data_IF_517705059958
#
_entry.id   IF_517705059958
#
_cell.length_a   1.000
_cell.length_b   1.000
_cell.length_c   1.000
_cell.angle_alpha   90.00
_cell.angle_beta   90.00
_cell.angle_gamma   90.00
#
_symmetry.space_group_name_H-M   'P 1'
#
loop_
_entity.id
_entity.type
_entity.pdbx_description
1 polymer ?
#
# COMPACT_ATOMS: atom_id res chain seq x y z
N UNK A 1 -10.19 -14.51 9.03
CA UNK A 1 -9.50 -13.31 9.85
C UNK A 1 -9.47 -12.25 9.34
N UNK A 2 -9.41 -12.26 7.36
CA UNK A 2 -9.64 -10.71 6.88
C UNK A 2 -11.08 -10.57 6.63
N UNK A 3 -11.15 -11.64 6.49
CA UNK A 3 -13.34 -11.54 6.22
C UNK A 3 -13.77 -10.77 7.21
N UNK A 4 -13.42 -11.21 8.61
CA UNK A 4 -14.22 -10.44 9.94
C UNK A 4 -13.45 -9.03 10.17
N UNK A 5 -12.55 -8.25 9.74
CA UNK A 5 -12.03 -7.40 9.73
C UNK A 5 -13.03 -6.69 8.60
N UNK A 6 -13.05 -6.97 7.62
CA UNK A 6 -14.44 -6.39 6.15
C UNK A 6 -15.35 -6.30 7.37
N UNK A 7 -15.98 -7.21 7.96
CA UNK A 7 -17.21 -7.26 8.37
C UNK A 7 -17.43 -5.93 9.37
N UNK A 8 -16.29 -6.08 10.18
CA UNK A 8 -16.28 -5.38 11.34
C UNK A 8 -16.50 -3.69 11.01
N UNK A 9 -16.64 -3.48 10.12
CA UNK A 9 -16.59 -2.01 9.58
C UNK A 9 -15.04 -1.47 9.62
N UNK A 10 -14.34 -2.36 10.73
CA UNK A 10 -12.79 -1.23 11.11
C UNK A 10 -12.26 -1.04 9.54
N UNK A 11 -11.67 -1.75 9.00
CA UNK A 11 -11.29 -1.15 7.42
C UNK A 11 -11.92 0.17 6.59
N UNK A 12 -13.10 0.30 6.70
CA UNK A 12 -13.57 1.42 6.28
C UNK A 12 -13.70 2.31 7.16
N UNK A 13 -13.61 2.46 8.46
CA UNK A 13 -13.31 3.38 9.44
C UNK A 13 -11.45 4.08 9.09
N UNK A 14 -10.61 2.86 8.90
CA UNK A 14 -9.01 3.55 8.95
C UNK A 14 -9.49 4.00 7.45
N UNK A 15 -10.45 3.40 6.54
CA UNK A 15 -9.75 4.53 4.99
C UNK A 15 -10.91 5.63 5.50
N UNK A 16 -11.94 5.98 6.21
CA UNK A 16 -12.42 7.48 6.39
C UNK A 16 -11.33 8.40 7.13
N UNK A 17 -11.07 7.63 8.47
CA UNK A 17 -9.95 8.51 9.35
C UNK A 17 -8.75 8.73 7.96
N UNK A 18 -8.25 8.33 7.09
CA UNK A 18 -7.09 8.60 6.25
C UNK A 18 -7.62 9.18 5.26
N UNK A 19 -8.73 9.19 5.04
CA UNK A 19 -9.50 10.43 3.49
C UNK A 19 -9.41 11.57 4.96
N UNK A 20 -9.75 11.97 5.87
CA UNK A 20 -9.91 12.85 6.71
C UNK A 20 -8.91 14.01 6.51
N UNK A 21 -7.49 13.44 6.52
CA UNK A 21 -6.54 13.68 6.51
C UNK A 21 -5.93 14.51 5.08
N UNK A 22 -6.82 13.74 3.92
CA UNK A 22 -6.80 14.69 2.64
C UNK A 22 -7.71 15.74 2.59
N UNK A 23 -8.74 16.16 3.39
CA UNK A 23 -10.07 16.90 2.84
C UNK A 23 -9.33 18.11 2.46
N UNK A 24 -9.58 18.50 1.50
CA UNK A 24 -9.43 19.85 0.91
C UNK A 24 -8.15 20.04 -0.10
N UNK A 25 -7.45 18.72 0.23
CA UNK A 25 -6.25 18.76 -0.86
C UNK A 25 -7.04 18.50 -2.44
N UNK A 26 -5.73 18.66 -3.03
CA UNK A 26 -5.84 18.43 -5.15
C UNK A 26 -5.88 16.82 -4.53
N UNK A 27 -6.65 16.39 -5.39
CA UNK A 27 -6.98 15.07 -5.82
C UNK A 27 -5.25 13.84 -5.42
N UNK A 28 -4.31 15.06 -6.67
CA UNK A 28 -2.90 14.39 -6.45
C UNK A 28 -2.17 14.03 -5.22
N UNK A 29 -2.29 14.98 -4.41
CA UNK A 29 -1.88 14.73 -3.26
C UNK A 29 -2.52 14.00 -1.97
N UNK A 30 -4.32 13.70 -2.11
CA UNK A 30 -4.50 12.89 -1.49
C UNK A 30 -3.85 11.61 -1.66
N UNK A 31 -4.34 11.74 -3.25
CA UNK A 31 -3.94 9.89 -3.99
C UNK A 31 -2.31 9.76 -3.43
N UNK A 32 -1.63 10.57 -3.30
CA UNK A 32 -0.51 10.13 -2.64
C UNK A 32 -0.17 9.62 -1.06
N UNK A 33 -1.13 10.55 -0.23
CA UNK A 33 -0.72 10.49 1.29
C UNK A 33 -1.63 9.11 1.64
N UNK A 34 -3.11 9.26 1.00
CA UNK A 34 -3.20 7.28 1.29
C UNK A 34 -2.63 6.51 0.44
N UNK A 35 -1.80 6.35 -0.88
CA UNK A 35 -1.08 5.22 -1.44
C UNK A 35 -0.11 4.88 -0.04
N UNK A 36 0.61 5.89 0.36
CA UNK A 36 1.53 5.68 1.52
C UNK A 36 1.03 5.29 3.27
N UNK A 37 -0.58 5.63 3.47
CA UNK A 37 -0.86 4.94 4.40
C UNK A 37 -1.25 3.36 4.63
N UNK A 38 -2.05 3.65 2.61
CA UNK A 38 -2.09 1.84 2.45
C UNK A 38 -0.83 1.32 2.51
N UNK A 39 0.34 1.93 1.85
CA UNK A 39 1.27 0.85 2.24
C UNK A 39 1.87 0.73 3.16
N UNK A 40 2.89 1.74 4.11
CA UNK A 40 3.08 1.33 5.21
C UNK A 40 2.23 0.59 6.19
N UNK A 41 0.41 0.76 5.71
CA UNK A 41 -0.14 -0.20 6.89
C UNK A 41 0.14 -1.67 6.68
N UNK A 42 1.09 -2.18 5.79
CA UNK A 42 1.08 -3.69 5.71
C UNK A 42 2.20 -4.29 7.01
N UNK A 43 2.28 -3.01 7.71
CA UNK A 43 3.37 -3.53 8.90
C UNK A 43 2.20 -4.15 9.82
N UNK A 44 1.06 -3.46 9.86
CA UNK A 44 -0.14 -4.32 11.00
C UNK A 44 -0.70 -5.62 10.54
N UNK A 45 -0.34 -6.24 9.47
CA UNK A 45 -0.78 -7.36 8.80
C UNK A 45 0.05 -8.40 8.55
N UNK A 46 -0.50 -9.44 8.65
CA UNK A 46 0.14 -10.85 9.04
C UNK A 46 1.27 -11.67 7.25
N UNK A 47 0.18 -10.88 6.45
CA UNK A 47 0.87 -11.38 5.05
C UNK A 47 -0.15 -10.59 4.00
N UNK A 48 0.32 -10.54 2.95
CA UNK A 48 0.29 -9.78 1.74
C UNK A 48 -1.80 -9.92 1.30
N UNK A 49 -1.86 -11.32 1.42
CA UNK A 49 -3.27 -11.49 1.04
C UNK A 49 -4.17 -10.64 2.36
N UNK A 50 -3.71 -11.06 2.93
CA UNK A 50 -4.53 -10.69 4.41
C UNK A 50 -4.90 -8.78 4.06
N UNK A 51 -4.15 -8.22 4.05
CA UNK A 51 -3.73 -6.76 3.94
C UNK A 51 -4.47 -6.51 2.50
N UNK A 52 -4.28 -6.72 1.52
CA UNK A 52 -5.11 -6.95 0.13
C UNK A 52 -6.64 -7.01 0.24
N UNK A 53 -6.81 -7.69 0.83
CA UNK A 53 -8.42 -8.16 0.74
C UNK A 53 -8.98 -7.87 1.76
N UNK A 54 -8.49 -6.98 3.08
CA UNK A 54 -9.12 -6.19 3.95
C UNK A 54 -8.95 -4.42 3.44
N UNK A 55 -7.68 -3.65 2.46
CA UNK A 55 -7.72 -2.78 2.46
C UNK A 55 -7.79 -2.00 1.38
N UNK A 56 -7.47 -2.97 -0.08
CA UNK A 56 -8.16 -2.56 -1.47
C UNK A 56 -8.64 -1.47 -1.95
N UNK A 57 -10.43 -2.56 -1.70
CA UNK A 57 -10.93 -1.80 -1.57
C UNK A 57 -11.72 -0.59 -0.62
N UNK A 58 -11.70 -0.46 0.20
CA UNK A 58 -12.10 0.81 1.27
C UNK A 58 -10.75 1.51 0.87
N UNK A 59 -9.89 1.57 0.39
CA UNK A 59 -8.96 2.79 -0.25
C UNK A 59 -9.23 2.91 -1.31
N UNK A 60 -9.40 2.21 -2.54
CA UNK A 60 -9.69 2.44 -4.06
C UNK A 60 -10.97 3.25 -3.80
N UNK A 61 -11.78 3.08 -2.95
CA UNK A 61 -13.27 3.41 -2.86
C UNK A 61 -12.63 5.20 -2.53
N UNK A 62 -12.17 5.56 -1.41
CA UNK A 62 -11.86 6.98 -0.96
C UNK A 62 -10.68 7.49 -1.82
N UNK A 63 -10.07 7.00 -2.33
CA UNK A 63 -9.08 7.36 -3.85
C UNK A 63 -9.97 8.21 -4.77
N UNK A 64 -10.90 7.25 -5.43
CA UNK A 64 -11.44 7.54 -6.51
C UNK A 64 -12.44 8.84 -5.65
N UNK A 65 -13.34 8.82 -4.56
CA UNK A 65 -14.13 9.72 -4.02
C UNK A 65 -13.79 11.27 -3.53
N UNK A 66 -12.17 10.76 -3.52
CA UNK A 66 -11.18 12.51 -4.01
C UNK A 66 -11.00 12.68 -5.11
N UNK A 67 -11.30 12.33 -5.95
CA UNK A 67 -11.36 13.06 -7.45
C UNK A 67 -10.02 12.38 -8.28
N UNK A 68 -9.32 11.33 -7.79
CA UNK A 68 -8.21 10.69 -8.64
C UNK A 68 -8.61 9.83 -9.47
N UNK A 69 -8.04 9.71 -11.05
CA UNK A 69 -8.47 8.78 -12.25
C UNK A 69 -8.16 7.19 -11.71
N UNK A 70 -9.38 6.83 -11.91
CA UNK A 70 -9.68 5.51 -11.71
C UNK A 70 -8.98 4.23 -11.83
N UNK A 71 -8.16 4.36 -13.35
CA UNK A 71 -7.12 3.26 -13.65
C UNK A 71 -6.18 3.77 -12.69
N UNK A 72 -5.59 5.31 -12.80
CA UNK A 72 -4.63 5.07 -11.77
C UNK A 72 -4.20 4.44 -10.26
N UNK A 73 -5.16 4.96 -9.69
CA UNK A 73 -6.03 4.44 -8.21
C UNK A 73 -5.78 2.94 -8.61
N UNK A 74 -6.44 2.03 -8.95
CA UNK A 74 -6.56 0.65 -8.98
C UNK A 74 -5.04 0.40 -10.13
N UNK A 75 -4.25 0.27 -10.57
CA UNK A 75 -2.81 0.20 -11.05
C UNK A 75 -1.97 0.52 -10.04
N UNK A 76 -2.17 1.73 -9.05
CA UNK A 76 -1.20 2.12 -7.93
C UNK A 76 -1.35 1.44 -6.86
N UNK A 77 -2.71 1.39 -6.16
CA UNK A 77 -3.00 0.62 -5.13
C UNK A 77 -2.72 -1.16 -5.67
N UNK A 78 -2.61 -1.82 -6.84
CA UNK A 78 -1.87 -3.07 -7.23
C UNK A 78 -0.14 -3.02 -7.39
N UNK A 79 0.34 -2.30 -7.57
CA UNK A 79 1.66 -2.20 -7.66
C UNK A 79 2.35 -1.90 -6.15
N UNK A 80 1.77 -0.83 -5.65
CA UNK A 80 1.93 -0.80 -4.01
C UNK A 80 1.68 -2.03 -3.04
N UNK A 81 0.67 -2.81 -3.59
CA UNK A 81 0.45 -4.25 -2.90
C UNK A 81 1.56 -5.14 -2.63
N UNK A 82 2.08 -5.23 -3.80
CA UNK A 82 3.13 -6.24 -4.30
C UNK A 82 4.42 -5.52 -3.77
N UNK A 83 5.23 -3.94 -4.00
CA UNK A 83 6.20 -3.47 -3.83
C UNK A 83 5.92 -3.73 -1.75
N UNK A 84 4.90 -3.60 -1.38
CA UNK A 84 4.74 -4.00 0.40
C UNK A 84 5.56 -4.91 1.23
N UNK A 85 5.49 -6.33 0.13
CA UNK A 85 6.09 -7.40 0.72
C UNK A 85 7.09 -7.70 1.08
N UNK A 86 7.95 -6.34 0.53
CA UNK A 86 9.52 -6.59 1.08
C UNK A 86 9.66 -5.90 2.11
N UNK A 87 8.40 -5.25 3.11
CA UNK A 87 8.83 -4.57 4.11
C UNK A 87 8.84 -5.55 5.91
N UNK A 88 8.43 -6.59 5.44
CA UNK A 88 8.35 -7.30 6.34
C UNK A 88 8.72 -8.75 5.95
N UNK A 89 9.69 -9.53 7.29
CA UNK A 89 9.92 -10.68 6.94
C UNK A 89 8.59 -11.99 6.73
N UNK A 90 7.47 -11.52 6.70
CA UNK A 90 6.32 -12.07 6.90
C UNK A 90 5.44 -11.83 5.44
N UNK A 91 5.26 -11.05 4.93
CA UNK A 91 4.59 -9.99 3.97
C UNK A 91 4.77 -11.09 2.36
N UNK A 92 5.82 -12.00 1.99
CA UNK A 92 5.24 -13.07 1.44
C UNK A 92 5.24 -14.54 2.35
N UNK A 93 5.12 -15.66 0.96
CA UNK A 93 5.31 -16.80 1.84
C UNK A 93 6.76 -17.48 1.66
N UNK A 94 7.15 -16.85 0.70
CA UNK A 94 8.76 -17.41 0.93
C UNK A 94 9.77 -16.11 1.75
N UNK A 95 9.29 -15.39 2.31
CA UNK A 95 9.76 -14.39 3.30
C UNK A 95 10.65 -15.31 4.74
N UNK A 96 9.42 -16.08 5.30
CA UNK A 96 9.73 -16.80 6.68
C UNK A 96 10.62 -17.59 6.55
N UNK A 97 11.16 -18.00 5.48
CA UNK A 97 11.74 -19.45 5.04
C UNK A 97 13.04 -19.05 4.67
N UNK A 98 13.42 -17.29 4.22
CA UNK A 98 14.87 -17.21 4.37
C UNK A 98 15.16 -16.48 6.25
N UNK A 99 14.41 -15.87 6.56
CA UNK A 99 14.06 -15.48 7.73
C UNK A 99 14.66 -16.49 8.76
N UNK A 100 14.19 -17.46 8.55
CA UNK A 100 13.61 -18.81 9.41
C UNK A 100 15.62 -19.23 9.27
N UNK A 101 16.39 -18.80 8.49
CA UNK A 101 17.83 -18.97 8.22
C UNK A 101 18.59 -18.71 9.44
N UNK A 102 17.98 -17.88 10.46
CA UNK A 102 18.77 -16.59 11.44
C UNK A 102 19.82 -16.03 11.29
N UNK A 103 20.05 -15.58 10.01
CA UNK A 103 21.00 -14.70 8.89
C UNK A 103 20.71 -13.04 9.72
N UNK A 104 19.84 -13.19 9.59
CA UNK A 104 19.23 -11.31 9.70
C UNK A 104 18.42 -10.94 11.01
N UNK A 105 18.42 -10.13 11.91
CA UNK A 105 17.20 -9.75 12.85
C UNK A 105 16.19 -9.50 12.39
N UNK A 106 14.81 -9.76 13.12
CA UNK A 106 13.98 -8.82 12.64
C UNK A 106 13.96 -7.17 12.55
N UNK A 107 14.82 -6.50 13.33
CA UNK A 107 15.08 -5.39 13.41
C UNK A 107 15.43 -4.80 11.86
N UNK A 108 17.02 -5.38 11.87
CA UNK A 108 17.27 -5.10 10.69
C UNK A 108 16.95 -5.47 9.23
N UNK A 109 16.29 -6.65 9.06
CA UNK A 109 15.01 -6.81 7.82
C UNK A 109 13.54 -5.88 7.81
N UNK A 110 13.43 -5.21 9.05
CA UNK A 110 12.44 -4.17 8.64
C UNK A 110 12.68 -2.73 8.32
N UNK A 111 14.25 -2.66 8.49
CA UNK A 111 15.33 -1.33 8.33
C UNK A 111 15.31 -1.27 7.28
N UNK A 112 15.90 -2.00 6.98
CA UNK A 112 16.15 -2.31 5.25
C UNK A 112 14.95 -2.55 3.93
N UNK A 113 13.81 -3.16 4.77
CA UNK A 113 12.17 -2.59 4.35
C UNK A 113 12.33 -1.60 3.83
N UNK A 114 12.05 -1.03 4.74
CA UNK A 114 11.53 0.61 5.14
C UNK A 114 12.96 1.26 4.27
N UNK A 115 14.16 0.84 4.31
CA UNK A 115 14.88 1.79 3.55
C UNK A 115 15.08 1.94 1.71
N UNK A 116 14.71 0.40 1.50
CA UNK A 116 14.51 0.08 0.14
C UNK A 116 12.91 0.53 -0.08
N UNK A 117 12.04 0.94 0.73
CA UNK A 117 10.95 1.03 -0.02
C UNK A 117 10.96 2.55 -0.65
N UNK A 118 11.95 3.55 -0.25
CA UNK A 118 12.03 4.81 -0.75
C UNK A 118 12.19 4.52 -2.21
N UNK A 119 14.00 3.81 -2.67
CA UNK A 119 13.69 3.78 -4.16
C UNK A 119 12.70 3.56 -4.82
N UNK A 120 11.95 2.19 -4.11
CA UNK A 120 11.04 1.65 -4.84
C UNK A 120 10.17 2.23 -5.49
N UNK A 121 9.84 3.56 -4.21
CA UNK A 121 8.07 4.27 -4.37
C UNK A 121 8.61 5.03 -5.28
N UNK A 122 9.79 6.11 -5.45
CA UNK A 122 10.32 6.69 -5.98
C UNK A 122 10.27 6.62 -7.93
N UNK A 123 10.96 5.24 -7.98
CA UNK A 123 11.17 4.81 -9.41
C UNK A 123 9.34 4.27 -9.62
N UNK A 124 8.49 3.72 -9.15
CA UNK A 124 7.06 3.61 -9.64
C UNK A 124 6.20 4.39 -9.42
N UNK A 125 6.59 5.71 -8.25
CA UNK A 125 5.55 7.18 -8.86
C UNK A 125 6.29 7.58 -9.50
N UNK A 126 7.46 7.90 -9.54
CA UNK A 126 8.42 8.88 -10.36
C UNK A 126 7.85 8.52 -12.75
N UNK A 127 9.18 7.24 -12.49
CA UNK A 127 8.76 6.68 -13.66
C UNK A 127 7.48 6.07 -14.48
N UNK A 128 6.93 5.42 -13.31
CA UNK A 128 5.21 4.38 -13.76
C UNK A 128 4.91 5.59 -13.96
N UNK A 129 4.51 6.96 -13.08
CA UNK A 129 3.23 8.23 -13.30
C UNK A 129 3.16 8.23 -14.72
N UNK A 130 4.86 8.62 -14.86
CA UNK A 130 5.25 9.56 -16.15
C UNK A 130 5.20 8.07 -17.36
N UNK A 131 5.13 7.16 -17.49
CA UNK A 131 5.38 6.22 -18.35
C UNK A 131 3.32 6.29 -18.75
N UNK A 132 2.34 5.83 -17.36
CA UNK A 132 0.90 5.78 -17.50
C UNK A 132 0.18 6.95 -18.17
N UNK A 133 1.26 8.32 -17.91
CA UNK A 133 0.35 9.72 -18.58
C UNK A 133 0.65 9.96 -20.44
N UNK A 134 2.32 9.08 -20.81
CA UNK A 134 2.41 8.64 -21.85
C UNK A 134 0.95 7.78 -23.19
N UNK A 135 0.68 6.68 -21.87
CA UNK A 135 -0.28 5.72 -22.11
C UNK A 135 -1.78 6.41 -22.35
N UNK A 136 -1.83 7.43 -21.81
CA UNK A 136 -3.16 8.40 -21.65
C UNK A 136 -3.94 7.95 -20.83
N UNK A 137 -3.91 7.00 -19.64
CA UNK A 137 -4.50 6.61 -18.95
C UNK A 137 -4.59 7.59 -17.64
N UNK A 138 -4.04 8.80 -17.69
CA UNK A 138 -4.11 9.97 -17.07
C UNK A 138 -4.25 11.26 -17.37
#
# INVERSE_FOLDING_TARGET
MAEALGETGITKRFAEVAASFTTGAPWWLALAGLLLIYFYSHYGFASITAHVSSMYIPFLVVIIAAGAPAYLAVLMLAYLSNLSASLTHFGTTSAPIYFGGGYVSQKDWWRLGLLMSLPNILVWAGIGLLWWKLLGWW
#
